data_IF_455304919496
#
_entry.id   IF_455304919496
#
_cell.length_a   1.000
_cell.length_b   1.000
_cell.length_c   1.000
_cell.angle_alpha   90.00
_cell.angle_beta   90.00
_cell.angle_gamma   90.00
#
_symmetry.space_group_name_H-M   'P 1'
#
loop_
_entity.id
_entity.type
_entity.pdbx_description
1 polymer ?
#
# COMPACT_ATOMS: atom_id res chain seq x y z
N UNK A 1 19.72 16.63 7.20
CA UNK A 1 18.00 16.31 7.25
C UNK A 1 18.40 15.16 6.53
N UNK A 2 17.87 13.52 6.61
CA UNK A 2 17.79 12.35 5.88
C UNK A 2 15.91 12.21 6.00
N UNK A 3 15.70 11.65 4.55
CA UNK A 3 14.33 11.66 4.03
C UNK A 3 13.96 10.30 5.23
N UNK A 4 12.85 10.40 5.88
CA UNK A 4 12.03 9.27 6.73
C UNK A 4 11.92 8.36 5.75
N UNK A 5 11.62 7.18 6.96
CA UNK A 5 11.27 5.72 6.23
C UNK A 5 10.00 5.84 5.72
N UNK A 6 8.93 5.90 5.88
CA UNK A 6 7.62 6.36 5.56
C UNK A 6 7.95 7.22 4.32
N UNK A 7 7.93 7.99 4.22
CA UNK A 7 8.57 8.90 2.72
C UNK A 7 9.65 8.10 1.88
N UNK A 8 10.21 7.54 2.13
CA UNK A 8 11.60 6.81 1.78
C UNK A 8 10.30 5.43 0.74
N UNK A 9 9.74 4.67 1.58
CA UNK A 9 9.07 3.27 1.21
C UNK A 9 7.99 4.26 0.02
N UNK A 10 7.17 5.22 0.24
CA UNK A 10 6.23 5.51 -0.53
C UNK A 10 6.52 6.53 -1.89
N UNK A 11 8.10 7.25 -1.84
CA UNK A 11 8.87 7.77 -3.15
C UNK A 11 9.30 6.19 -4.06
N UNK A 12 10.04 5.25 -3.44
CA UNK A 12 10.19 4.60 -4.11
C UNK A 12 9.69 3.23 -4.78
N UNK A 13 8.13 3.40 -4.14
CA UNK A 13 7.44 2.43 -4.80
C UNK A 13 6.45 3.51 -5.89
N UNK A 14 6.34 4.67 -6.04
CA UNK A 14 5.90 5.47 -6.76
C UNK A 14 6.98 5.62 -8.18
N UNK A 15 8.48 5.59 -7.24
CA UNK A 15 9.30 5.84 -9.00
C UNK A 15 9.91 4.32 -9.26
N UNK A 16 9.12 3.20 -8.73
CA UNK A 16 9.68 1.98 -9.68
C UNK A 16 8.50 1.44 -10.48
N UNK A 17 7.11 1.93 -9.93
CA UNK A 17 6.04 2.33 -10.94
C UNK A 17 6.50 2.93 -12.70
N UNK A 18 6.97 4.16 -12.23
CA UNK A 18 7.36 4.57 -13.54
C UNK A 18 8.51 3.85 -14.87
N UNK A 19 8.72 3.06 -13.88
CA UNK A 19 9.58 2.16 -15.12
C UNK A 19 8.84 0.73 -15.66
N UNK A 20 7.40 0.38 -15.12
CA UNK A 20 6.30 0.06 -15.68
C UNK A 20 5.67 0.33 -16.75
N UNK A 21 5.62 -0.28 -17.79
CA UNK A 21 5.02 0.34 -19.26
C UNK A 21 3.49 -0.11 -18.67
N UNK A 22 3.28 1.36 -19.34
CA UNK A 22 1.87 1.30 -18.48
C UNK A 22 1.06 1.01 -16.91
N UNK A 23 1.87 1.58 -15.66
CA UNK A 23 1.76 1.76 -14.85
C UNK A 23 1.22 2.83 -14.30
N UNK A 24 0.21 3.37 -13.34
CA UNK A 24 -0.11 4.51 -12.89
C UNK A 24 1.11 5.36 -12.83
N UNK A 25 0.73 6.94 -12.94
CA UNK A 25 1.92 7.50 -12.15
C UNK A 25 0.91 8.05 -10.60
N UNK A 26 1.60 7.51 -9.49
CA UNK A 26 1.21 7.24 -8.09
C UNK A 26 1.53 8.84 -7.60
N UNK A 27 0.90 9.49 -6.83
CA UNK A 27 1.37 11.02 -6.26
C UNK A 27 1.71 10.78 -5.22
N UNK A 28 2.88 11.37 -4.83
CA UNK A 28 3.98 11.37 -4.01
C UNK A 28 3.84 12.95 -3.09
N UNK A 29 3.70 12.38 -1.93
CA UNK A 29 3.86 13.58 -0.69
C UNK A 29 4.70 13.21 0.06
N UNK A 30 5.34 14.19 0.20
CA UNK A 30 6.43 14.24 1.82
C UNK A 30 6.52 14.67 2.91
N UNK A 31 7.03 14.40 4.27
CA UNK A 31 7.15 14.88 5.27
C UNK A 31 5.99 14.13 6.18
N UNK A 32 6.37 13.06 6.07
CA UNK A 32 6.09 11.81 7.16
C UNK A 32 6.44 11.69 8.59
N UNK A 33 6.04 11.64 9.39
CA UNK A 33 6.58 12.03 10.90
C UNK A 33 7.57 10.29 10.99
N UNK A 34 9.09 9.81 11.93
CA UNK A 34 9.33 8.71 12.22
C UNK A 34 8.36 7.91 12.68
N UNK A 35 8.15 6.91 12.43
CA UNK A 35 7.42 5.64 13.11
C UNK A 35 7.52 5.76 14.27
N UNK A 36 6.61 5.49 15.27
CA UNK A 36 6.22 5.72 16.87
C UNK A 36 6.37 4.15 17.37
N UNK A 37 6.23 3.25 16.66
CA UNK A 37 6.31 1.67 17.42
C UNK A 37 6.09 1.01 16.32
N UNK A 38 6.74 -0.86 16.62
CA UNK A 38 6.22 -1.24 15.21
C UNK A 38 4.70 -1.31 15.03
N UNK A 39 4.57 -1.90 14.22
CA UNK A 39 2.57 -2.14 13.49
C UNK A 39 2.53 -3.67 14.55
N UNK A 40 1.12 -3.66 14.42
CA UNK A 40 0.52 -4.35 15.57
C UNK A 40 0.60 -5.75 14.43
N UNK A 41 0.56 -7.25 15.23
CA UNK A 41 -0.10 -8.13 14.57
C UNK A 41 -0.62 -8.70 13.60
N UNK A 42 -0.64 -9.19 12.67
CA UNK A 42 -1.92 -10.18 11.91
C UNK A 42 -2.98 -9.04 11.33
N UNK A 43 -2.21 -7.49 11.21
CA UNK A 43 -3.13 -6.51 10.37
C UNK A 43 -3.15 -6.75 8.81
N UNK A 44 -2.07 -7.79 8.34
CA UNK A 44 -1.59 -7.83 6.90
C UNK A 44 -2.43 -8.67 6.44
N UNK A 45 -3.23 -8.59 5.53
CA UNK A 45 -4.06 -9.94 4.76
C UNK A 45 -2.99 -10.70 3.88
N UNK A 46 -3.47 -12.55 4.07
CA UNK A 46 -3.20 -13.83 3.62
C UNK A 46 -3.66 -14.31 2.30
N UNK A 47 -2.99 -14.73 2.04
CA UNK A 47 -3.74 -15.44 0.20
C UNK A 47 -4.49 -17.03 0.79
N UNK A 48 -4.16 -17.38 2.13
CA UNK A 48 -4.93 -18.02 2.91
C UNK A 48 -6.40 -17.37 3.17
N UNK A 49 -6.69 -16.20 3.36
CA UNK A 49 -7.94 -15.89 3.71
C UNK A 49 -8.90 -16.05 3.04
N UNK A 50 -10.08 -15.92 2.97
CA UNK A 50 -11.57 -16.00 2.29
C UNK A 50 -11.80 -14.60 1.85
N UNK A 51 -12.82 -14.70 0.55
CA UNK A 51 -12.94 -13.26 0.12
C UNK A 51 -13.33 -12.31 1.20
N UNK A 52 -14.30 -12.79 2.05
CA UNK A 52 -14.78 -12.17 3.43
C UNK A 52 -14.28 -11.26 3.93
N UNK A 53 -12.92 -12.28 4.65
CA UNK A 53 -11.91 -11.63 5.54
C UNK A 53 -11.35 -10.55 4.58
N UNK A 54 -11.10 -10.76 3.59
CA UNK A 54 -9.97 -9.93 2.62
C UNK A 54 -11.25 -8.46 2.52
N UNK A 55 -12.03 -8.61 2.06
CA UNK A 55 -12.87 -7.26 2.22
C UNK A 55 -13.16 -7.09 3.59
N UNK A 56 -13.60 -7.43 4.38
CA UNK A 56 -13.28 -7.11 5.92
C UNK A 56 -12.44 -6.62 6.20
N UNK A 57 -11.16 -6.89 6.03
CA UNK A 57 -9.64 -6.43 6.43
C UNK A 57 -9.18 -5.10 5.79
N UNK A 58 -10.08 -4.81 4.30
CA UNK A 58 -10.17 -3.89 3.77
C UNK A 58 -10.89 -2.67 3.66
N UNK A 59 -12.08 -2.85 4.52
CA UNK A 59 -12.92 -1.91 4.68
C UNK A 59 -12.60 -1.34 6.19
N UNK A 60 -11.92 -1.93 7.41
CA UNK A 60 -11.43 -1.51 8.44
C UNK A 60 -10.36 -0.60 8.32
N UNK A 61 -9.77 -0.40 6.95
CA UNK A 61 -8.81 0.44 6.61
C UNK A 61 -8.81 1.51 5.63
N UNK A 62 -10.89 1.70 5.31
CA UNK A 62 -11.45 2.29 5.08
C UNK A 62 -11.41 2.31 3.44
N UNK A 63 -10.86 1.22 2.30
CA UNK A 63 -11.60 0.66 1.31
C UNK A 63 -12.63 0.03 0.91
N UNK A 64 -12.89 0.66 -0.37
CA UNK A 64 -14.38 -0.37 -0.48
C UNK A 64 -13.70 -1.62 -1.49
N UNK A 65 -14.90 -2.27 -1.50
CA UNK A 65 -14.22 -3.75 -2.51
C UNK A 65 -14.03 -3.25 -3.72
N UNK A 66 -14.19 -2.38 -4.60
CA UNK A 66 -13.75 -1.72 -5.76
C UNK A 66 -12.56 -1.20 -5.75
N UNK A 67 -11.95 -0.82 -4.75
CA UNK A 67 -10.89 -0.33 -4.31
C UNK A 67 -9.48 -1.22 -4.40
N UNK A 68 -9.96 -2.49 -3.66
CA UNK A 68 -9.07 -3.59 -3.19
C UNK A 68 -9.56 -4.42 -4.69
N UNK A 69 -10.22 -4.35 -5.79
CA UNK A 69 -9.77 -5.05 -7.03
C UNK A 69 -8.92 -3.98 -7.77
N UNK A 70 -8.87 -2.48 -7.62
CA UNK A 70 -8.60 -1.65 -7.83
C UNK A 70 -6.54 -1.98 -7.35
N UNK A 71 -6.41 -2.14 -6.13
CA UNK A 71 -4.66 -2.00 -6.08
C UNK A 71 -4.46 -3.82 -6.01
N UNK A 72 -5.43 -4.56 -6.05
CA UNK A 72 -4.92 -5.67 -6.96
C UNK A 72 -3.98 -5.87 -8.17
N UNK A 73 -4.28 -4.95 -8.75
CA UNK A 73 -3.49 -4.41 -10.14
C UNK A 73 -1.97 -4.80 -9.70
N UNK A 74 -1.35 -4.46 -8.72
CA UNK A 74 0.09 -4.42 -8.21
C UNK A 74 0.66 -6.13 -8.18
N UNK A 75 -0.42 -6.67 -8.34
CA UNK A 75 -0.01 -8.22 -9.10
C UNK A 75 0.34 -8.24 -10.43
N UNK A 76 0.14 -7.38 -11.08
CA UNK A 76 0.84 -7.32 -12.90
C UNK A 76 1.92 -7.11 -12.88
N UNK A 77 3.03 -6.84 -12.18
CA UNK A 77 4.51 -6.36 -12.32
C UNK A 77 5.01 -7.38 -10.83
#
# INVERSE_FOLDING_TARGET
>A
DAITPGDFIQFAGALSLSLCAGAPTVQFVIGRPPPKEPAPDFIVPQPVNTTDQLLTAFANVDFSPQELIALLTSHTV
#
